data_IF_926181852777
#
_entry.id   IF_926181852777
#
_cell.length_a   1.000
_cell.length_b   1.000
_cell.length_c   1.000
_cell.angle_alpha   90.00
_cell.angle_beta   90.00
_cell.angle_gamma   90.00
#
_symmetry.space_group_name_H-M   'P 1'
#
loop_
_entity.id
_entity.type
_entity.pdbx_description
1 polymer ?
#
# COMPACT_ATOMS: atom_id res chain seq x y z
N UNK A 1 12.84 -44.54 26.20
CA UNK A 1 13.47 -43.52 24.64
C UNK A 1 12.08 -43.21 24.19
N UNK A 2 11.02 -44.15 23.72
CA UNK A 2 10.09 -44.19 22.98
C UNK A 2 9.19 -42.58 23.79
N UNK A 3 9.44 -42.48 24.76
CA UNK A 3 8.23 -41.52 25.41
C UNK A 3 8.87 -40.01 24.79
N UNK A 4 10.57 -40.07 24.82
CA UNK A 4 11.38 -39.15 24.68
C UNK A 4 11.03 -38.23 23.11
N UNK A 5 10.67 -39.32 22.48
CA UNK A 5 10.21 -38.91 20.78
C UNK A 5 8.79 -38.53 21.18
N UNK A 6 8.29 -39.13 21.27
CA UNK A 6 6.35 -38.45 21.28
C UNK A 6 6.07 -37.19 21.50
N UNK A 7 7.10 -36.85 22.65
CA UNK A 7 7.39 -35.39 23.67
C UNK A 7 7.63 -34.29 23.07
N UNK A 8 8.84 -34.76 21.96
CA UNK A 8 9.63 -33.78 21.05
C UNK A 8 8.45 -33.43 19.23
N UNK A 9 8.02 -34.70 19.21
CA UNK A 9 6.70 -34.66 17.86
C UNK A 9 6.16 -33.30 18.24
N UNK A 10 5.22 -33.63 19.82
CA UNK A 10 4.44 -32.54 20.48
C UNK A 10 4.69 -31.17 20.61
N UNK A 11 5.66 -31.10 20.94
CA UNK A 11 6.42 -29.50 21.03
C UNK A 11 6.49 -28.90 19.79
N UNK A 12 7.15 -29.89 18.44
CA UNK A 12 7.47 -29.47 16.78
C UNK A 12 6.18 -28.80 16.81
N UNK A 13 4.67 -29.36 16.78
CA UNK A 13 3.54 -29.01 16.05
C UNK A 13 3.12 -28.12 16.85
N UNK A 14 3.44 -27.46 18.23
CA UNK A 14 2.37 -26.70 18.77
C UNK A 14 3.49 -24.82 18.52
N UNK A 15 5.07 -25.56 18.37
CA UNK A 15 5.58 -24.44 17.65
C UNK A 15 5.09 -23.52 16.56
N UNK A 16 4.10 -24.74 15.29
CA UNK A 16 3.68 -24.59 13.95
C UNK A 16 2.73 -23.42 14.15
N UNK A 17 1.72 -23.50 15.42
CA UNK A 17 0.55 -22.85 15.21
C UNK A 17 0.60 -21.24 15.52
N UNK A 18 1.86 -21.00 16.14
CA UNK A 18 2.17 -19.52 16.32
C UNK A 18 2.07 -19.11 15.14
N UNK A 19 2.25 -19.46 13.82
CA UNK A 19 2.34 -18.36 12.76
C UNK A 19 1.95 -17.42 12.48
N UNK A 20 2.14 -16.26 12.69
CA UNK A 20 2.09 -14.53 12.70
C UNK A 20 0.73 -14.06 12.21
N UNK A 21 -0.33 -14.11 13.01
CA UNK A 21 -1.34 -13.20 12.82
C UNK A 21 -0.77 -11.60 12.85
N UNK A 22 -0.50 -11.10 11.51
CA UNK A 22 -0.25 -10.03 11.33
C UNK A 22 -1.63 -9.10 12.15
N UNK A 23 -1.21 -8.58 12.94
CA UNK A 23 -2.10 -7.97 14.16
C UNK A 23 -2.50 -6.91 13.67
N UNK A 24 -2.10 -5.79 12.85
CA UNK A 24 -2.30 -4.22 12.37
C UNK A 24 -2.61 -4.07 10.96
N UNK A 25 -3.35 -4.91 10.08
CA UNK A 25 -2.80 -4.95 8.89
C UNK A 25 -4.81 -3.37 8.45
N UNK A 26 -3.93 -2.24 8.02
CA UNK A 26 -5.15 -1.64 7.99
C UNK A 26 -6.47 -2.27 7.21
N UNK A 27 -7.59 -1.84 7.94
CA UNK A 27 -8.95 -1.86 6.82
C UNK A 27 -9.60 -0.69 6.11
N UNK A 28 -8.88 0.45 6.77
CA UNK A 28 -9.45 1.87 5.62
C UNK A 28 -7.94 2.61 5.55
N UNK A 29 -7.99 3.28 4.91
CA UNK A 29 -7.25 4.44 4.69
C UNK A 29 -7.62 5.19 3.47
N UNK A 30 -7.12 6.90 3.96
CA UNK A 30 -7.60 8.38 3.44
C UNK A 30 -6.42 8.61 2.84
N UNK A 31 -7.14 9.19 1.63
CA UNK A 31 -5.83 9.74 0.61
C UNK A 31 -6.44 11.64 1.11
N UNK A 32 -5.09 12.20 0.51
CA UNK A 32 -5.29 13.67 0.57
C UNK A 32 -4.50 14.16 -0.44
N UNK A 33 -4.70 14.65 -1.09
CA UNK A 33 -3.64 15.44 -2.39
C UNK A 33 -4.15 16.85 -2.01
N UNK A 34 -2.49 16.73 -1.69
CA UNK A 34 -2.04 18.73 -1.62
C UNK A 34 -1.77 18.99 -3.46
N UNK A 35 -1.45 18.33 -4.53
CA UNK A 35 -1.36 18.93 -5.46
C UNK A 35 -1.33 17.68 -6.48
N UNK A 36 -1.82 17.80 -7.41
CA UNK A 36 -2.71 18.82 -8.13
C UNK A 36 -4.25 18.64 -7.57
N UNK A 37 -5.03 20.02 -7.65
CA UNK A 37 -6.40 20.26 -7.31
C UNK A 37 -7.52 19.82 -7.88
N UNK A 38 -8.53 19.31 -7.85
CA UNK A 38 -9.32 19.29 -8.45
C UNK A 38 -10.10 20.48 -9.09
N UNK A 39 -10.18 20.14 -10.22
CA UNK A 39 -10.35 21.27 -11.49
C UNK A 39 -8.87 21.91 -12.20
N UNK A 40 -7.94 22.14 -11.63
CA UNK A 40 -7.10 22.84 -11.87
C UNK A 40 -6.87 22.06 -13.83
N UNK A 41 -6.19 23.25 -14.24
CA UNK A 41 -5.69 23.08 -15.90
C UNK A 41 -3.85 22.80 -16.15
N UNK A 42 -3.84 21.55 -16.61
CA UNK A 42 -2.22 21.27 -17.01
C UNK A 42 -2.65 21.44 -18.61
N UNK A 43 -1.64 22.32 -19.02
CA UNK A 43 -1.50 22.67 -20.10
C UNK A 43 -0.53 21.53 -21.07
N UNK A 44 -0.82 21.27 -22.50
CA UNK A 44 0.03 19.88 -23.24
C UNK A 44 1.02 20.96 -23.25
N UNK A 45 2.06 19.44 -22.85
CA UNK A 45 3.40 19.52 -22.70
C UNK A 45 3.93 19.80 -21.45
N UNK A 46 3.51 20.28 -20.55
CA UNK A 46 3.60 20.28 -18.99
C UNK A 46 4.14 19.12 -18.30
N UNK A 47 4.77 19.02 -17.16
CA UNK A 47 5.24 17.85 -16.22
C UNK A 47 3.77 18.06 -15.51
N UNK A 48 3.47 17.27 -14.90
CA UNK A 48 2.44 16.75 -14.15
C UNK A 48 2.93 16.43 -12.78
N UNK A 49 2.60 16.90 -11.88
CA UNK A 49 3.11 16.89 -10.67
C UNK A 49 1.80 16.72 -9.73
N UNK A 50 2.36 15.70 -8.85
CA UNK A 50 1.52 15.01 -8.41
C UNK A 50 2.11 15.20 -6.46
N UNK A 51 1.61 15.51 -5.68
CA UNK A 51 2.10 15.73 -4.24
C UNK A 51 0.61 15.05 -3.01
N UNK A 52 0.99 14.35 -2.09
CA UNK A 52 -0.09 13.47 -1.07
C UNK A 52 0.15 13.14 -0.14
N UNK A 53 -0.83 12.82 0.75
CA UNK A 53 -0.59 11.53 1.80
C UNK A 53 -1.36 10.69 1.45
N UNK A 54 -1.33 9.22 2.19
CA UNK A 54 -2.12 8.18 2.45
C UNK A 54 -1.86 8.14 4.20
N UNK A 55 -3.01 7.90 4.53
CA UNK A 55 -3.05 7.37 5.99
C UNK A 55 -3.96 6.16 5.96
N UNK A 56 -3.08 5.04 6.51
CA UNK A 56 -4.13 3.71 7.31
C UNK A 56 -4.29 3.89 8.59
N UNK A 57 -5.61 3.05 9.17
CA UNK A 57 -5.71 3.01 10.70
C UNK A 57 -5.25 1.74 11.08
N UNK A 58 -4.23 1.41 10.58
CA UNK A 58 -3.16 0.17 10.27
C UNK A 58 -2.13 0.31 9.44
N UNK A 59 -0.94 -0.73 9.15
CA UNK A 59 -0.24 -1.04 8.72
C UNK A 59 -0.76 -1.22 6.80
N UNK A 60 -0.57 -0.02 6.34
CA UNK A 60 -0.53 -0.41 4.70
C UNK A 60 0.55 -1.27 3.79
N UNK A 61 0.47 -2.11 3.33
CA UNK A 61 1.19 -2.70 2.36
C UNK A 61 1.11 -1.98 0.80
N UNK A 62 1.71 -0.89 0.58
CA UNK A 62 1.83 -0.10 -0.17
C UNK A 62 0.85 1.08 -1.20
N UNK A 63 0.54 1.33 -2.14
CA UNK A 63 -0.19 1.74 -2.76
C UNK A 63 -0.46 1.84 -4.66
N UNK A 64 -1.01 2.31 -5.19
CA UNK A 64 -1.51 2.59 -6.63
C UNK A 64 -2.07 3.87 -6.78
N UNK A 65 -1.17 4.43 -7.77
CA UNK A 65 -1.94 5.78 -8.04
C UNK A 65 -1.63 5.69 -9.51
N UNK A 66 -3.26 5.92 -10.21
CA UNK A 66 -3.33 6.38 -12.06
C UNK A 66 -3.71 7.38 -12.32
N UNK A 67 -2.80 8.00 -13.24
CA UNK A 67 -3.59 8.69 -14.12
C UNK A 67 -4.59 8.20 -14.67
N UNK A 68 -5.81 8.79 -15.53
CA UNK A 68 -6.95 8.18 -15.77
C UNK A 68 -7.60 9.25 -16.50
N UNK A 69 -7.97 9.00 -17.99
CA UNK A 69 -8.50 10.23 -19.13
C UNK A 69 -10.35 9.89 -18.71
N UNK A 70 -11.21 10.50 -17.94
CA UNK A 70 -12.35 10.41 -17.78
C UNK A 70 -13.14 10.43 -19.01
N UNK A 71 -12.41 10.58 -20.18
CA UNK A 71 -13.48 10.51 -21.30
C UNK A 71 -13.24 9.50 -22.25
N UNK A 72 -11.90 8.36 -21.90
CA UNK A 72 -11.76 7.47 -23.30
C UNK A 72 -12.03 6.29 -21.48
N UNK A 73 -11.73 6.90 -20.53
CA UNK A 73 -11.24 5.49 -19.48
C UNK A 73 -10.08 5.03 -19.52
N UNK A 74 -9.20 5.60 -20.45
CA UNK A 74 -7.71 5.27 -20.31
C UNK A 74 -6.89 5.76 -19.35
N UNK A 75 -6.12 4.05 -18.88
CA UNK A 75 -4.95 4.26 -17.88
C UNK A 75 -3.98 5.36 -18.63
N UNK A 76 -3.88 6.21 -18.27
CA UNK A 76 -2.38 6.99 -19.48
C UNK A 76 -0.94 6.76 -18.28
N UNK A 77 -1.37 6.69 -17.31
CA UNK A 77 -0.01 6.22 -15.94
C UNK A 77 -0.38 5.78 -14.88
N UNK A 78 0.65 4.34 -14.95
CA UNK A 78 0.80 4.18 -13.04
C UNK A 78 2.18 4.12 -12.52
N UNK A 79 1.85 4.41 -11.22
CA UNK A 79 2.53 4.08 -10.25
C UNK A 79 2.15 3.19 -8.85
N UNK A 80 3.39 2.25 -8.63
CA UNK A 80 2.90 1.52 -7.92
C UNK A 80 4.27 1.60 -6.66
N UNK A 81 3.98 1.12 -5.41
CA UNK A 81 4.44 1.46 -3.98
C UNK A 81 4.33 -0.09 -3.68
N UNK A 82 5.26 -0.52 -2.80
CA UNK A 82 5.32 -2.02 -1.84
C UNK A 82 5.60 -1.59 -0.66
N UNK A 83 6.19 -0.46 -0.32
CA UNK A 83 6.52 -0.04 0.85
C UNK A 83 5.41 -0.40 2.28
N UNK A 84 5.84 -0.71 3.11
CA UNK A 84 4.51 -0.74 4.34
C UNK A 84 4.80 -0.16 5.72
N UNK A 85 3.88 0.37 6.15
CA UNK A 85 3.63 1.61 7.15
C UNK A 85 2.58 1.97 7.43
N UNK A 86 2.20 2.77 8.39
CA UNK A 86 0.68 3.63 8.60
C UNK A 86 0.60 4.99 8.05
N UNK A 87 1.77 5.49 7.28
CA UNK A 87 1.29 6.45 6.30
C UNK A 87 2.73 6.72 5.31
N UNK A 88 2.14 7.39 4.28
CA UNK A 88 3.17 7.93 2.95
C UNK A 88 2.59 9.06 2.52
N UNK A 89 3.95 9.73 2.29
CA UNK A 89 4.03 10.79 1.46
C UNK A 89 3.97 10.55 -0.02
N UNK A 90 3.52 10.68 -0.95
CA UNK A 90 4.05 10.87 -2.11
C UNK A 90 4.30 12.19 -3.21
N UNK A 91 5.29 11.91 -3.86
CA UNK A 91 5.46 13.04 -4.44
C UNK A 91 6.17 12.54 -5.99
N UNK A 92 5.24 12.73 -6.97
CA UNK A 92 5.83 12.40 -8.24
C UNK A 92 5.44 13.19 -9.43
N UNK A 93 6.42 13.03 -10.16
CA UNK A 93 6.42 14.31 -12.08
C UNK A 93 6.48 13.18 -12.42
N UNK A 94 5.07 13.43 -13.94
CA UNK A 94 5.35 13.18 -15.16
C UNK A 94 5.44 13.38 -16.06
N UNK A 95 6.10 13.57 -16.96
CA UNK A 95 6.28 14.07 -18.32
C UNK A 95 5.89 13.44 -19.50
#
# INVERSE_FOLDING_TARGET
MKNITLIISLLVTLTAITSCKKKNSATTAAINFTEIAEGDTIAFGDTVHIEGTIEGNGELHGYQLQLIDIISAETLLTKNSETHGLSYVFDEHWV
#
